data_IF_870080531533
#
_entry.id   IF_870080531533
#
_cell.length_a   1.000
_cell.length_b   1.000
_cell.length_c   1.000
_cell.angle_alpha   90.00
_cell.angle_beta   90.00
_cell.angle_gamma   90.00
#
_symmetry.space_group_name_H-M   'P 1'
#
loop_
_entity.id
_entity.type
_entity.pdbx_description
1 polymer ?
#
# COMPACT_ATOMS: atom_id res chain seq x y z
N UNK A 1 -21.29 -2.59 10.67
CA UNK A 1 -19.70 -2.98 10.93
C UNK A 1 -19.56 -3.87 10.07
N UNK A 2 -18.45 -3.43 9.31
CA UNK A 2 -17.34 -4.53 8.01
C UNK A 2 -16.68 -5.54 8.64
N UNK A 3 -16.74 -6.72 8.92
CA UNK A 3 -15.71 -7.63 9.83
C UNK A 3 -14.78 -7.58 9.39
N UNK A 4 -13.74 -6.62 8.65
CA UNK A 4 -12.64 -6.64 8.16
C UNK A 4 -11.75 -5.87 8.22
N UNK A 5 -10.52 -5.58 8.71
CA UNK A 5 -8.97 -4.42 8.66
C UNK A 5 -8.74 -3.99 7.85
N UNK A 6 -7.89 -2.92 7.72
CA UNK A 6 -7.59 -2.30 6.44
C UNK A 6 -7.23 -4.09 5.49
N UNK A 7 -6.25 -4.76 5.92
CA UNK A 7 -5.89 -5.57 5.38
C UNK A 7 -6.74 -6.32 4.86
N UNK A 8 -7.62 -6.85 4.87
CA UNK A 8 -9.08 -7.61 4.30
C UNK A 8 -9.49 -6.54 2.97
N UNK A 9 -9.33 -5.57 2.82
CA UNK A 9 -9.30 -4.57 1.93
C UNK A 9 -7.98 -4.87 0.65
N UNK A 10 -6.84 -5.45 1.23
CA UNK A 10 -5.81 -5.45 0.71
C UNK A 10 -5.87 -7.14 -0.09
N UNK A 11 -6.81 -8.16 0.27
CA UNK A 11 -6.89 -9.41 -0.26
C UNK A 11 -7.19 -9.55 -1.89
N UNK A 12 -8.38 -8.68 -2.49
CA UNK A 12 -8.06 -8.68 -3.67
C UNK A 12 -7.30 -8.29 -4.47
N UNK A 13 -6.27 -7.94 -4.37
CA UNK A 13 -5.28 -7.19 -4.84
C UNK A 13 -3.86 -7.98 -4.97
N UNK A 14 -3.88 -8.94 -3.71
CA UNK A 14 -3.49 -9.63 -3.95
C UNK A 14 -2.56 -10.76 -5.16
N UNK A 15 -1.45 -10.67 -5.78
CA UNK A 15 -0.88 -11.09 -6.71
C UNK A 15 -1.65 -10.46 -8.28
N UNK A 16 -1.97 -9.25 -7.75
CA UNK A 16 -2.33 -8.66 -8.79
C UNK A 16 -0.97 -7.33 -9.44
N UNK A 17 -0.57 -7.34 -10.90
CA UNK A 17 -0.09 -6.12 -10.53
C UNK A 17 -0.78 -4.66 -10.49
N UNK A 18 -0.04 -3.92 -9.63
CA UNK A 18 -0.55 -2.81 -8.98
C UNK A 18 0.53 -1.74 -9.26
N UNK A 19 -0.07 -0.39 -9.23
CA UNK A 19 0.96 0.76 -9.49
C UNK A 19 0.55 1.42 -8.00
N UNK A 20 1.41 1.76 -7.58
CA UNK A 20 1.36 2.47 -5.87
C UNK A 20 2.45 4.28 -5.80
N UNK A 21 1.16 4.90 -5.43
CA UNK A 21 1.65 5.96 -5.29
C UNK A 21 1.90 6.34 -3.61
N UNK A 22 2.54 7.06 -2.93
CA UNK A 22 2.80 7.39 -1.30
C UNK A 22 2.89 9.08 -1.45
N UNK A 23 1.62 9.17 -0.86
CA UNK A 23 1.68 10.78 -0.90
C UNK A 23 1.68 11.41 -2.05
N UNK A 24 0.61 11.19 -3.10
CA UNK A 24 0.44 11.05 -4.60
C UNK A 24 1.75 11.46 -5.08
N UNK A 25 3.28 10.55 -4.90
CA UNK A 25 4.21 10.49 -5.52
C UNK A 25 4.30 8.70 -5.90
N UNK A 26 4.74 8.47 -7.16
CA UNK A 26 4.71 6.83 -7.45
C UNK A 26 5.45 6.73 -6.45
N UNK A 27 5.83 5.47 -6.46
CA UNK A 27 6.71 4.58 -5.49
C UNK A 27 8.08 4.38 -6.29
N UNK A 28 7.94 4.35 -7.29
CA UNK A 28 8.46 3.79 -8.34
C UNK A 28 8.09 3.65 -10.01
N UNK A 29 8.89 4.06 -10.71
CA UNK A 29 8.64 4.29 -12.38
C UNK A 29 7.99 2.32 -12.87
N UNK A 30 7.82 1.80 -11.60
CA UNK A 30 7.73 0.23 -11.89
C UNK A 30 6.16 0.33 -11.92
N UNK A 31 6.11 -1.11 -12.16
CA UNK A 31 4.60 -2.16 -11.76
C UNK A 31 5.27 -2.95 -10.76
N UNK A 32 4.30 -3.73 -9.44
CA UNK A 32 4.17 -4.26 -8.38
C UNK A 32 3.28 -5.55 -8.29
N UNK A 33 3.71 -6.38 -8.39
CA UNK A 33 3.08 -7.55 -7.12
C UNK A 33 2.86 -7.06 -5.70
N UNK A 34 1.88 -7.34 -5.47
CA UNK A 34 1.29 -7.15 -3.75
C UNK A 34 1.39 -8.87 -3.86
N UNK A 35 2.68 -9.43 -3.01
CA UNK A 35 2.67 -10.59 -2.37
C UNK A 35 1.95 -10.65 -1.25
N UNK A 36 1.72 -10.48 -0.07
CA UNK A 36 1.12 -10.27 0.99
C UNK A 36 0.93 -9.23 1.67
N UNK A 37 -0.45 -8.73 2.30
CA UNK A 37 -0.38 -7.63 3.27
C UNK A 37 -1.05 -8.21 4.82
N UNK A 38 0.15 -7.80 5.83
CA UNK A 38 -0.16 -7.95 7.24
C UNK A 38 -0.17 -6.75 8.02
N UNK A 39 -1.10 -7.18 9.20
CA UNK A 39 -1.33 -5.79 10.44
C UNK A 39 -0.26 -6.15 11.14
N UNK A 40 0.38 -5.48 11.89
CA UNK A 40 1.44 -5.39 12.87
C UNK A 40 1.19 -4.11 14.31
N UNK A 41 0.52 -5.01 14.66
CA UNK A 41 0.22 -3.58 16.15
C UNK A 41 -0.53 -2.52 15.67
N UNK A 42 -0.49 -1.17 15.21
CA UNK A 42 -0.95 -0.31 14.76
C UNK A 42 -0.62 0.09 12.99
N UNK A 43 -0.07 -0.68 12.39
CA UNK A 43 0.83 -0.64 11.48
C UNK A 43 0.14 -1.48 10.53
N UNK A 44 0.50 -1.13 8.80
CA UNK A 44 0.05 -2.37 7.91
C UNK A 44 1.34 -2.42 7.37
N UNK A 45 1.88 -3.79 6.68
CA UNK A 45 2.70 -4.00 6.19
C UNK A 45 2.48 -4.70 4.84
N UNK A 46 3.01 -4.05 3.64
CA UNK A 46 2.69 -4.85 2.59
C UNK A 46 3.77 -5.10 2.15
N UNK A 47 3.88 -6.36 1.95
CA UNK A 47 5.35 -6.38 0.71
C UNK A 47 5.05 -6.86 -0.98
N UNK A 48 5.69 -6.05 -1.62
CA UNK A 48 5.50 -5.70 -2.90
C UNK A 48 7.14 -6.54 -3.65
N UNK A 49 6.67 -7.17 -4.71
CA UNK A 49 7.77 -7.55 -5.56
C UNK A 49 7.63 -6.56 -7.05
N UNK A 50 8.76 -6.27 -7.89
CA UNK A 50 8.60 -6.21 -8.75
C UNK A 50 7.50 -6.71 -9.26
N UNK A 51 7.04 -7.03 -10.66
CA UNK A 51 6.40 -7.26 -11.62
C UNK A 51 7.03 -7.86 -12.56
N UNK A 52 8.08 -7.84 -12.82
CA UNK A 52 9.07 -8.10 -13.84
C UNK A 52 9.76 -9.29 -13.32
N UNK A 53 9.23 -9.47 -11.93
CA UNK A 53 10.05 -10.37 -10.86
C UNK A 53 11.45 -9.64 -10.03
N UNK A 54 11.78 -10.08 -8.84
CA UNK A 54 12.94 -9.63 -8.49
C UNK A 54 12.59 -9.85 -6.52
N UNK A 55 13.85 -8.89 -6.32
CA UNK A 55 13.02 -9.01 -4.43
C UNK A 55 12.13 -8.26 -3.80
N UNK A 56 11.47 -9.45 -2.72
CA UNK A 56 10.40 -8.51 -2.15
C UNK A 56 10.63 -7.58 -0.92
N UNK A 57 9.96 -6.34 -1.26
CA UNK A 57 10.39 -5.41 -0.48
C UNK A 57 8.91 -4.84 0.10
N UNK A 58 9.24 -4.19 1.65
CA UNK A 58 8.17 -4.07 2.37
C UNK A 58 8.05 -2.52 2.21
N UNK A 59 6.51 -1.81 2.15
CA UNK A 59 6.45 -0.79 2.31
C UNK A 59 5.36 -0.89 3.70
N UNK A 60 5.78 -0.07 4.48
CA UNK A 60 4.77 -0.17 5.73
C UNK A 60 4.40 1.21 6.03
N UNK A 61 2.93 1.14 6.37
CA UNK A 61 2.09 1.88 6.81
C UNK A 61 1.92 1.98 7.89
N UNK A 62 2.44 3.63 8.67
CA UNK A 62 2.60 3.72 9.99
C UNK A 62 0.98 3.97 10.62
N UNK A 63 0.03 3.17 11.67
CA UNK A 63 -0.93 4.05 12.12
C UNK A 63 -1.79 4.41 10.62
N UNK A 64 -2.38 3.86 10.11
CA UNK A 64 -3.44 4.27 8.82
C UNK A 64 -4.83 4.76 9.70
N UNK A 65 -5.52 5.65 9.81
CA UNK A 65 -6.53 6.05 10.45
C UNK A 65 -8.22 5.39 9.55
N UNK A 66 -8.27 5.25 8.51
CA UNK A 66 -9.38 5.37 6.76
C UNK A 66 -8.81 4.41 5.89
N UNK A 67 -9.22 3.79 5.28
CA UNK A 67 -9.14 3.22 4.03
C UNK A 67 -10.44 2.73 3.46
N UNK A 68 -10.30 3.40 2.09
CA UNK A 68 -11.61 2.99 1.07
C UNK A 68 -11.11 1.94 0.30
N UNK A 69 -11.97 1.66 -0.89
CA UNK A 69 -11.75 0.12 -1.81
C UNK A 69 -12.81 0.57 -3.05
N UNK A 70 -12.52 0.35 -3.84
CA UNK A 70 -13.01 0.44 -4.93
C UNK A 70 -12.78 -0.63 -6.01
N UNK A 71 -13.35 -0.89 -7.22
CA UNK A 71 -13.21 -2.35 -7.78
C UNK A 71 -11.75 -2.59 -8.36
N UNK A 72 -11.04 -1.68 -8.39
CA UNK A 72 -9.67 -1.57 -9.03
C UNK A 72 -8.85 -1.12 -8.15
N UNK A 73 -9.15 -0.31 -7.11
CA UNK A 73 -7.97 0.38 -5.97
C UNK A 73 -8.60 0.57 -4.85
N UNK A 74 -7.44 0.93 -3.84
CA UNK A 74 -7.45 1.09 -2.60
C UNK A 74 -6.75 2.41 -1.63
N UNK A 75 -7.67 2.94 -1.58
CA UNK A 75 -6.89 4.33 -0.71
C UNK A 75 -6.43 4.07 0.58
N UNK A 76 -5.10 4.55 1.35
CA UNK A 76 -4.93 4.32 2.61
C UNK A 76 -4.61 5.36 3.29
N UNK A 77 -5.55 5.98 3.82
CA UNK A 77 -5.34 8.03 4.43
C UNK A 77 -5.26 7.89 5.98
N UNK A 78 -4.77 9.11 5.49
CA UNK A 78 -3.92 9.52 7.58
C UNK A 78 -3.11 8.36 8.38
N UNK A 79 -2.02 8.06 7.18
CA UNK A 79 -1.33 7.71 8.34
C UNK A 79 -0.12 8.29 8.78
N UNK A 80 0.77 7.76 9.62
CA UNK A 80 1.40 9.14 10.68
C UNK A 80 2.48 8.83 9.95
N UNK A 81 3.32 7.84 9.22
CA UNK A 81 4.61 8.02 8.10
C UNK A 81 4.21 6.18 7.42
N UNK A 82 4.97 6.68 5.89
CA UNK A 82 5.32 5.94 5.43
C UNK A 82 6.43 5.23 5.27
N UNK A 83 7.36 4.20 4.88
CA UNK A 83 8.49 3.56 4.78
C UNK A 83 8.46 2.51 4.31
N UNK A 84 9.53 2.92 2.65
CA UNK A 84 9.97 1.73 1.83
C UNK A 84 11.05 1.50 1.59
N UNK A 85 11.10 -0.04 2.25
CA UNK A 85 12.77 -0.57 2.19
C UNK A 85 13.57 -0.37 2.98
N UNK A 86 13.18 0.27 4.23
CA UNK A 86 13.61 0.36 5.72
C UNK A 86 13.62 1.85 5.57
N UNK A 87 13.38 2.77 4.49
CA UNK A 87 13.82 4.91 5.01
C UNK A 87 12.19 5.29 4.99
N UNK A 88 11.83 6.20 5.18
CA UNK A 88 10.89 6.90 5.97
C UNK A 88 10.38 7.67 4.51
N UNK A 89 9.59 8.06 4.20
CA UNK A 89 9.43 8.60 2.97
C UNK A 89 8.38 9.84 2.74
N UNK A 90 8.92 11.18 2.39
CA UNK A 90 8.72 12.70 2.61
C UNK A 90 7.36 12.84 2.31
N UNK A 91 6.63 13.16 3.49
CA UNK A 91 5.43 13.64 3.57
C UNK A 91 4.58 14.12 2.70
N UNK A 92 3.54 14.67 2.26
CA UNK A 92 2.89 15.52 1.64
C UNK A 92 1.40 15.75 2.96
N UNK A 93 1.43 16.81 2.83
CA UNK A 93 0.18 16.90 4.25
C UNK A 93 -1.13 16.84 3.11
N UNK A 94 -2.33 16.92 3.53
CA UNK A 94 -3.89 16.84 2.35
C UNK A 94 -3.67 15.81 1.78
N UNK A 95 -2.48 14.78 1.29
CA UNK A 95 -2.58 13.93 0.33
C UNK A 95 -2.75 12.72 1.12
N UNK A 96 -3.51 11.52 0.22
CA UNK A 96 -3.52 10.02 0.85
C UNK A 96 -2.39 9.70 0.98
N UNK A 97 -2.40 8.87 1.83
CA UNK A 97 -0.92 8.18 2.54
C UNK A 97 -0.44 7.03 0.98
N UNK A 98 -1.15 6.37 0.89
CA UNK A 98 -1.00 5.15 0.14
C UNK A 98 -2.09 4.90 -0.88
N UNK A 99 -1.88 5.07 -2.34
CA UNK A 99 -3.08 4.60 -3.44
C UNK A 99 -2.61 3.53 -3.94
N UNK A 100 -3.25 2.15 -3.77
CA UNK A 100 -2.88 1.05 -4.60
C UNK A 100 -3.99 0.60 -5.72
N UNK A 101 -3.48 0.76 -7.09
CA UNK A 101 -4.27 0.57 -8.27
C UNK A 101 -3.88 -0.61 -9.21
N UNK A 102 -4.80 -1.34 -9.61
CA UNK A 102 -4.56 -2.17 -10.27
C UNK A 102 -4.19 -1.78 -11.83
N UNK A 103 -3.37 -2.15 -12.50
CA UNK A 103 -2.40 -2.08 -13.68
C UNK A 103 -3.53 -2.78 -14.39
N UNK A 104 -4.23 -3.11 -16.07
CA UNK A 104 -4.94 -3.71 -17.13
C UNK A 104 -3.62 -3.52 -17.73
#
# INVERSE_FOLDING_TARGET
MMPGGITDLLRPFVKKSVRVEVWGVPLADSTFEIDSAYRFGAGLLIFLRSASGGRRTLLKVAQPKSASISEDRVEISDARYVQWAGRKLERTAGIIAVVIAVQR
#
